data_IF_062148440918
#
_entry.id   IF_062148440918
#
_cell.length_a   1.000
_cell.length_b   1.000
_cell.length_c   1.000
_cell.angle_alpha   90.00
_cell.angle_beta   90.00
_cell.angle_gamma   90.00
#
_symmetry.space_group_name_H-M   'P 1'
#
loop_
_entity.id
_entity.type
_entity.pdbx_description
1 polymer ?
#
# COMPACT_ATOMS: atom_id res chain seq x y z
N UNK A 1 70.19 33.17 23.63
CA UNK A 1 70.09 31.88 22.93
C UNK A 1 68.88 31.15 23.94
N UNK A 2 67.97 31.30 23.79
CA UNK A 2 66.44 30.22 23.60
C UNK A 2 66.87 29.55 24.93
N UNK A 3 65.65 29.81 25.93
CA UNK A 3 64.43 28.49 25.93
C UNK A 3 64.68 27.26 25.96
N UNK A 4 63.90 26.87 26.82
CA UNK A 4 62.63 26.56 27.77
C UNK A 4 62.44 25.90 28.71
N UNK A 5 61.80 26.21 29.46
CA UNK A 5 60.90 25.88 30.88
C UNK A 5 59.50 24.53 29.95
N UNK A 6 59.64 23.09 30.33
CA UNK A 6 58.66 22.32 29.68
C UNK A 6 57.76 22.62 31.27
N UNK A 7 56.36 23.34 31.18
CA UNK A 7 54.94 23.24 31.76
C UNK A 7 54.57 21.91 31.87
N UNK A 8 53.91 21.26 33.22
CA UNK A 8 53.57 20.30 33.72
C UNK A 8 52.04 20.75 32.49
N UNK A 9 51.78 19.89 31.89
CA UNK A 9 50.30 19.64 31.77
C UNK A 9 49.28 19.27 32.61
N UNK A 10 47.83 19.62 33.07
CA UNK A 10 46.86 18.88 34.27
C UNK A 10 46.66 17.63 33.17
N UNK A 11 46.14 16.71 33.99
CA UNK A 11 45.35 15.78 33.48
C UNK A 11 43.96 15.85 33.55
N UNK A 12 43.92 16.39 32.32
CA UNK A 12 42.14 16.21 32.07
C UNK A 12 41.53 14.99 32.52
N UNK A 13 40.61 15.06 33.32
CA UNK A 13 39.87 14.11 33.89
C UNK A 13 38.77 14.14 32.44
N UNK A 14 38.78 12.17 32.79
CA UNK A 14 38.13 11.66 31.49
C UNK A 14 36.18 12.48 31.81
N UNK A 15 35.87 13.18 30.21
CA UNK A 15 34.71 13.57 30.28
C UNK A 15 33.85 12.11 29.94
N UNK A 16 32.64 11.59 31.56
CA UNK A 16 31.77 10.45 31.16
C UNK A 16 31.09 11.10 30.00
N UNK A 17 30.89 11.19 29.12
CA UNK A 17 29.89 11.20 27.70
C UNK A 17 28.88 9.82 28.42
N UNK A 18 27.86 10.26 29.21
CA UNK A 18 26.71 9.76 29.19
C UNK A 18 25.57 9.69 28.05
N UNK A 19 26.03 8.61 27.42
CA UNK A 19 25.39 8.03 26.42
C UNK A 19 23.89 7.61 26.88
N UNK A 20 22.92 8.66 26.74
CA UNK A 20 21.10 8.27 27.05
C UNK A 20 21.09 7.31 25.33
N UNK A 21 20.60 6.32 26.35
CA UNK A 21 20.45 5.08 25.11
C UNK A 21 19.11 5.99 24.60
N UNK A 22 19.32 5.91 23.27
CA UNK A 22 18.25 6.77 22.11
C UNK A 22 17.46 5.35 22.34
N UNK A 23 16.13 5.40 23.36
CA UNK A 23 14.77 4.70 23.49
C UNK A 23 14.87 3.78 22.23
N UNK A 24 14.59 2.81 21.91
CA UNK A 24 14.35 1.83 20.83
C UNK A 24 13.04 2.25 20.94
N UNK A 25 12.44 3.06 19.64
CA UNK A 25 11.49 3.37 18.84
C UNK A 25 10.49 1.84 18.76
N UNK A 26 10.06 1.40 19.66
CA UNK A 26 9.25 0.41 19.79
C UNK A 26 8.17 0.48 19.30
N UNK A 27 8.00 0.88 18.05
CA UNK A 27 6.60 1.35 17.43
C UNK A 27 5.41 1.20 17.94
N UNK A 28 4.90 2.60 18.18
CA UNK A 28 3.37 2.67 19.39
C UNK A 28 2.31 2.09 18.79
N UNK A 29 1.77 0.65 19.26
CA UNK A 29 0.88 0.18 18.87
C UNK A 29 0.04 1.05 18.00
N UNK A 30 0.47 1.08 16.61
CA UNK A 30 -0.67 1.88 15.53
C UNK A 30 -2.14 1.85 16.48
N UNK A 31 -3.01 2.85 16.87
CA UNK A 31 -4.34 2.67 16.70
C UNK A 31 -5.00 2.50 15.60
N UNK A 32 -5.22 1.07 15.56
CA UNK A 32 -6.08 0.51 14.32
C UNK A 32 -7.51 0.36 15.02
N UNK A 33 -8.38 1.67 14.83
CA UNK A 33 -9.68 1.53 15.14
C UNK A 33 -10.14 0.34 13.82
N UNK A 34 -10.55 -0.58 13.94
CA UNK A 34 -11.21 -1.70 12.93
C UNK A 34 -12.24 -0.64 12.53
N UNK A 35 -12.20 -0.98 10.59
CA UNK A 35 -13.12 -0.58 10.04
C UNK A 35 -14.81 -0.99 10.52
N UNK A 36 -15.62 0.00 10.74
CA UNK A 36 -17.08 -0.77 11.09
C UNK A 36 -17.88 -1.15 9.99
N UNK A 37 -18.33 -2.39 9.76
CA UNK A 37 -18.76 -3.04 8.37
C UNK A 37 -19.81 -2.82 8.19
N UNK A 38 -20.36 -1.68 7.15
CA UNK A 38 -21.89 -1.55 6.48
C UNK A 38 -22.65 -2.83 6.82
N UNK A 39 -24.16 -2.73 6.57
CA UNK A 39 -25.27 -3.58 5.88
C UNK A 39 -24.43 -4.30 4.77
N UNK A 40 -24.70 -5.54 4.40
CA UNK A 40 -24.48 -6.16 3.23
C UNK A 40 -23.08 -6.31 3.26
N UNK A 41 -22.17 -5.95 3.69
CA UNK A 41 -20.38 -6.26 4.02
C UNK A 41 -19.95 -6.92 4.87
N UNK A 42 -19.04 -8.05 4.25
CA UNK A 42 -18.35 -9.13 4.85
C UNK A 42 -16.85 -8.59 4.75
N UNK A 43 -15.89 -8.59 6.23
CA UNK A 43 -14.76 -8.82 5.91
C UNK A 43 -14.43 -10.31 5.67
N UNK A 44 -13.20 -10.56 4.14
CA UNK A 44 -12.53 -11.90 4.38
C UNK A 44 -10.96 -11.87 4.63
N UNK A 45 -10.69 -12.83 4.88
CA UNK A 45 -8.99 -12.64 4.55
C UNK A 45 -8.18 -13.98 3.61
N UNK A 46 -8.17 -13.20 2.82
CA UNK A 46 -7.34 -14.37 1.38
C UNK A 46 -5.88 -14.61 2.41
N UNK A 47 -5.64 -15.79 2.61
CA UNK A 47 -4.79 -16.59 2.74
C UNK A 47 -3.77 -16.69 1.03
N UNK A 48 -2.50 -15.96 1.67
CA UNK A 48 -1.50 -15.61 0.93
C UNK A 48 -0.62 -16.67 0.57
N UNK A 49 0.55 -16.95 -0.54
CA UNK A 49 1.30 -18.03 -0.55
C UNK A 49 2.74 -17.67 0.61
N UNK A 50 2.58 -16.69 0.70
CA UNK A 50 3.55 -16.28 2.54
C UNK A 50 2.95 -16.62 3.10
N UNK A 51 1.84 -17.63 3.33
CA UNK A 51 1.49 -17.82 4.55
C UNK A 51 0.39 -16.45 5.61
N UNK A 52 0.56 -15.30 5.09
CA UNK A 52 0.23 -13.79 5.42
C UNK A 52 -1.70 -13.83 4.97
N UNK A 53 -2.05 -13.67 5.81
CA UNK A 53 -3.78 -12.92 5.35
C UNK A 53 -3.64 -11.49 5.15
N UNK A 54 -4.61 -11.75 4.17
CA UNK A 54 -4.80 -10.01 3.11
C UNK A 54 -6.23 -9.95 3.45
N UNK A 55 -6.38 -8.78 4.02
CA UNK A 55 -7.76 -8.51 4.21
C UNK A 55 -8.56 -7.73 2.82
N UNK A 56 -9.67 -8.28 2.95
CA UNK A 56 -10.86 -7.90 1.78
C UNK A 56 -12.04 -7.87 2.61
N UNK A 57 -12.66 -6.79 1.91
CA UNK A 57 -13.64 -6.07 2.09
C UNK A 57 -14.75 -6.10 1.35
N UNK A 58 -15.86 -7.09 1.19
CA UNK A 58 -16.70 -7.28 -0.53
C UNK A 58 -18.46 -7.21 0.38
N UNK A 59 -18.77 -6.95 -1.16
CA UNK A 59 -20.30 -6.54 -0.74
C UNK A 59 -20.35 -7.04 -2.31
N UNK A 60 -21.27 -8.12 -2.47
CA UNK A 60 -21.94 -8.76 -3.09
C UNK A 60 -23.32 -7.97 -3.87
N UNK A 61 -22.98 -8.09 -5.40
CA UNK A 61 -24.05 -7.28 -5.82
C UNK A 61 -25.42 -8.00 -5.66
N UNK A 62 -27.04 -7.39 -5.26
CA UNK A 62 -28.58 -8.03 -5.24
C UNK A 62 -28.30 -8.51 -6.64
N UNK A 63 -29.46 -9.56 -6.30
CA UNK A 63 -30.04 -10.36 -7.46
C UNK A 63 -30.21 -9.68 -8.71
N UNK A 64 -29.53 -9.48 -9.67
CA UNK A 64 -29.36 -8.82 -10.87
C UNK A 64 -29.67 -9.96 -11.72
N UNK A 65 -30.40 -9.93 -12.90
CA UNK A 65 -30.40 -10.57 -14.45
C UNK A 65 -29.09 -10.61 -15.23
N UNK A 66 -28.43 -9.28 -14.90
CA UNK A 66 -26.82 -9.73 -15.60
C UNK A 66 -25.77 -9.76 -15.33
N UNK A 67 -25.23 -10.51 -15.25
CA UNK A 67 -23.88 -11.09 -14.88
C UNK A 67 -22.73 -9.94 -15.40
N UNK A 68 -22.53 -9.06 -14.40
CA UNK A 68 -21.23 -7.59 -14.82
C UNK A 68 -19.91 -8.74 -13.97
N UNK A 69 -18.76 -7.96 -14.41
CA UNK A 69 -17.40 -8.39 -14.23
C UNK A 69 -17.58 -8.03 -12.91
N UNK A 70 -16.50 -9.06 -11.73
CA UNK A 70 -16.37 -8.24 -10.35
C UNK A 70 -15.47 -7.27 -10.32
N UNK A 71 -15.69 -6.44 -9.13
CA UNK A 71 -14.71 -5.28 -9.51
C UNK A 71 -13.84 -5.68 -8.38
N UNK A 72 -12.64 -4.95 -8.62
CA UNK A 72 -11.56 -5.04 -7.75
C UNK A 72 -11.15 -3.83 -7.13
N UNK A 73 -11.15 -3.31 -5.80
CA UNK A 73 -10.41 -2.16 -5.52
C UNK A 73 -9.07 -2.42 -4.62
N UNK A 74 -7.88 -1.45 -5.43
CA UNK A 74 -6.82 -1.31 -4.80
C UNK A 74 -6.69 0.11 -4.52
N UNK A 75 -6.18 0.22 -3.21
CA UNK A 75 -5.95 1.34 -2.76
C UNK A 75 -4.69 1.99 -2.66
N UNK A 76 -4.76 3.48 -2.33
CA UNK A 76 -3.41 3.86 -2.69
C UNK A 76 -2.26 3.87 -1.04
N UNK A 77 -1.48 4.57 -1.04
CA UNK A 77 -0.41 4.79 0.36
C UNK A 77 -1.23 5.15 1.37
N UNK A 78 -1.45 4.96 2.85
CA UNK A 78 -1.95 5.60 3.84
C UNK A 78 -3.86 5.28 3.98
N UNK A 79 -4.28 4.26 3.25
CA UNK A 79 -5.29 4.07 2.60
C UNK A 79 -5.45 2.21 2.91
N UNK A 80 -6.60 1.57 3.40
CA UNK A 80 -7.14 0.41 3.47
C UNK A 80 -8.07 -0.04 2.50
N UNK A 81 -9.00 -1.10 2.58
CA UNK A 81 -9.94 -1.19 2.00
C UNK A 81 -10.97 -0.35 2.53
N UNK A 82 -11.30 -0.47 3.91
CA UNK A 82 -12.21 0.84 4.06
C UNK A 82 -12.57 2.34 3.31
N UNK A 83 -11.17 2.70 2.40
CA UNK A 83 -11.52 3.75 1.91
C UNK A 83 -12.41 3.78 0.04
N UNK A 84 -12.77 2.54 0.20
CA UNK A 84 -13.96 1.94 -0.92
C UNK A 84 -15.05 1.83 0.09
N UNK A 85 -15.10 0.84 0.78
CA UNK A 85 -16.03 0.31 1.53
C UNK A 85 -17.03 1.41 1.96
N UNK A 86 -17.00 2.02 2.47
CA UNK A 86 -18.07 3.50 3.04
C UNK A 86 -18.75 3.87 2.09
N UNK A 87 -18.80 3.86 0.59
CA UNK A 87 -19.07 4.69 -0.61
C UNK A 87 -19.48 3.60 -1.77
N UNK A 88 -18.50 3.22 -1.95
CA UNK A 88 -18.11 2.44 -3.68
C UNK A 88 -18.28 1.41 -3.70
N UNK A 89 -18.42 0.54 -2.23
CA UNK A 89 -18.83 -0.89 -2.19
C UNK A 89 -20.22 -1.27 -2.26
N UNK A 90 -21.17 -0.27 -1.76
CA UNK A 90 -22.48 -0.40 -1.83
C UNK A 90 -23.46 0.63 -3.07
N UNK A 91 -22.17 1.44 -3.38
CA UNK A 91 -22.98 2.39 -4.70
C UNK A 91 -22.99 0.92 -6.05
N UNK A 92 -21.94 0.41 -6.10
CA UNK A 92 -21.44 -0.76 -7.11
C UNK A 92 -22.39 -2.13 -6.88
N UNK A 93 -22.21 -2.57 -5.99
CA UNK A 93 -23.30 -3.82 -5.41
C UNK A 93 -24.43 -3.38 -6.07
N UNK A 94 -25.12 -2.28 -5.44
CA UNK A 94 -26.56 -1.91 -6.01
C UNK A 94 -26.85 -1.61 -7.56
N UNK A 95 -25.51 -1.29 -7.86
CA UNK A 95 -25.56 -1.25 -9.53
C UNK A 95 -25.33 -2.29 -9.85
N UNK A 96 -25.40 -4.24 -9.56
CA UNK A 96 -25.25 -5.48 -10.05
C UNK A 96 -23.95 -5.68 -10.22
N UNK A 97 -23.17 -5.22 -9.55
CA UNK A 97 -21.55 -5.36 -9.37
C UNK A 97 -20.94 -6.31 -8.27
N UNK A 98 -20.33 -7.14 -8.44
CA UNK A 98 -19.89 -7.78 -7.33
C UNK A 98 -18.40 -6.99 -6.97
N UNK A 99 -18.34 -6.60 -6.03
CA UNK A 99 -17.47 -5.63 -5.24
C UNK A 99 -16.42 -5.63 -4.46
N UNK A 100 -15.13 -5.53 -4.46
CA UNK A 100 -14.07 -6.05 -3.31
C UNK A 100 -12.89 -5.22 -3.24
N UNK A 101 -12.87 -4.70 -2.11
CA UNK A 101 -11.96 -3.83 -1.28
C UNK A 101 -10.90 -4.36 -0.92
N UNK A 102 -9.33 -4.56 -1.78
CA UNK A 102 -8.40 -5.45 -0.92
C UNK A 102 -8.00 -4.66 0.26
N UNK A 103 -7.24 -4.83 1.07
CA UNK A 103 -5.70 -4.13 1.65
C UNK A 103 -4.36 -4.63 1.66
N UNK A 104 -4.12 -3.73 1.45
CA UNK A 104 -2.33 -4.81 1.09
C UNK A 104 -1.45 -4.69 2.26
N UNK A 105 -0.63 -6.00 2.43
CA UNK A 105 0.00 -6.13 3.78
C UNK A 105 0.44 -4.86 4.33
N UNK A 106 0.60 -5.11 5.61
CA UNK A 106 0.84 -3.73 6.66
C UNK A 106 -0.37 -2.40 6.58
N UNK A 107 -1.35 -2.32 6.07
CA UNK A 107 -2.16 -1.72 6.21
C UNK A 107 -3.71 -2.59 6.40
N UNK A 108 -4.79 -1.79 7.01
CA UNK A 108 -6.00 -2.13 7.64
C UNK A 108 -5.90 -3.17 8.81
N UNK A 109 -6.31 -4.32 7.56
CA UNK A 109 -6.30 -5.39 9.15
C UNK A 109 -5.40 -6.94 8.24
N UNK A 110 -5.09 -6.40 7.45
CA UNK A 110 -3.82 -7.51 6.48
C UNK A 110 -2.74 -7.40 7.63
N UNK A 111 -2.31 -8.54 7.51
CA UNK A 111 -1.22 -9.12 8.46
C UNK A 111 0.00 -8.40 8.28
N UNK A 112 0.88 -7.80 9.14
CA UNK A 112 2.33 -6.96 8.71
C UNK A 112 3.28 -8.01 8.16
N UNK A 113 4.08 -7.76 7.49
CA UNK A 113 5.16 -8.27 6.43
C UNK A 113 6.66 -8.28 7.34
N UNK A 114 7.26 -9.05 7.63
CA UNK A 114 8.58 -8.81 8.91
C UNK A 114 9.96 -7.97 8.07
N UNK A 115 9.26 -7.56 7.07
CA UNK A 115 10.50 -6.57 6.31
C UNK A 115 10.19 -5.42 6.73
N UNK A 116 11.18 -4.04 6.41
CA UNK A 116 11.22 -2.90 6.53
C UNK A 116 10.11 -2.16 5.82
N UNK A 117 9.40 -2.68 4.58
CA UNK A 117 8.59 -1.96 3.97
C UNK A 117 7.80 -3.25 3.58
N UNK A 118 6.67 -2.66 3.63
CA UNK A 118 5.58 -3.53 3.16
C UNK A 118 5.46 -4.38 1.77
N UNK A 119 6.09 -4.28 1.21
CA UNK A 119 6.40 -5.26 -0.01
C UNK A 119 7.56 -4.23 -1.32
N UNK A 120 7.49 -5.20 -2.39
CA UNK A 120 7.54 -4.42 -3.43
C UNK A 120 6.48 -3.96 -4.38
N UNK A 121 6.72 -3.56 -5.44
CA UNK A 121 5.56 -3.37 -6.45
C UNK A 121 5.10 -5.11 -7.24
N UNK A 122 5.98 -5.56 -7.30
CA UNK A 122 5.66 -6.81 -7.57
C UNK A 122 5.14 -7.97 -6.49
N UNK A 123 5.17 -7.67 -5.76
CA UNK A 123 4.63 -9.03 -4.29
C UNK A 123 3.44 -7.99 -4.41
N UNK A 124 3.11 -6.90 -4.70
CA UNK A 124 1.85 -6.27 -4.36
C UNK A 124 0.56 -6.91 -5.41
N UNK A 125 1.32 -6.87 -6.36
CA UNK A 125 0.63 -7.32 -7.43
C UNK A 125 0.47 -8.80 -7.79
N UNK A 126 1.31 -9.24 -7.12
CA UNK A 126 1.72 -10.98 -6.66
C UNK A 126 0.46 -11.04 -5.91
N UNK A 127 0.28 -10.35 -4.79
CA UNK A 127 -0.70 -10.80 -4.24
C UNK A 127 -2.09 -10.81 -4.56
N UNK A 128 -2.33 -9.72 -5.67
CA UNK A 128 -3.61 -9.44 -5.82
C UNK A 128 -4.10 -9.97 -6.67
N UNK A 129 -2.86 -10.67 -7.90
CA UNK A 129 -2.90 -11.89 -8.90
C UNK A 129 -4.23 -13.45 -8.10
N UNK A 130 -2.76 -13.57 -6.78
CA UNK A 130 -3.59 -14.57 -6.41
C UNK A 130 -4.87 -14.84 -6.15
N UNK A 131 -5.27 -13.33 -5.28
CA UNK A 131 -6.56 -13.69 -4.88
C UNK A 131 -7.57 -13.65 -5.87
N UNK A 132 -7.42 -13.13 -6.98
CA UNK A 132 -8.20 -12.78 -8.29
C UNK A 132 -8.69 -14.74 -8.68
N UNK A 133 -7.15 -14.96 -8.77
CA UNK A 133 -7.40 -16.43 -9.35
C UNK A 133 -7.99 -17.50 -8.40
N UNK A 134 -7.78 -17.20 -6.74
CA UNK A 134 -8.34 -18.35 -6.22
C UNK A 134 -9.86 -17.76 -5.97
N UNK A 135 -10.32 -16.92 -6.30
CA UNK A 135 -11.44 -16.40 -4.90
C UNK A 135 -12.95 -15.86 -6.03
N UNK A 136 -12.40 -15.74 -7.91
CA UNK A 136 -13.10 -14.58 -8.85
C UNK A 136 -13.46 -15.82 -10.10
N UNK A 137 -12.37 -17.12 -10.14
CA UNK A 137 -13.01 -17.72 -10.86
C UNK A 137 -12.68 -17.16 -11.95
N UNK A 138 -13.84 -17.67 -12.91
CA UNK A 138 -13.22 -17.55 -14.20
C UNK A 138 -13.90 -16.15 -15.25
N UNK A 139 -14.27 -15.46 -13.97
CA UNK A 139 -14.97 -13.87 -14.58
C UNK A 139 -13.95 -13.16 -14.12
N UNK A 140 -12.86 -12.75 -15.74
CA UNK A 140 -11.97 -11.64 -15.68
C UNK A 140 -12.28 -10.58 -14.95
N UNK A 141 -11.83 -10.08 -13.62
CA UNK A 141 -12.35 -8.82 -12.78
C UNK A 141 -11.97 -7.37 -13.70
N UNK A 142 -12.70 -6.28 -13.61
CA UNK A 142 -12.39 -4.97 -13.67
C UNK A 142 -11.40 -4.30 -12.03
N UNK A 143 -10.06 -4.29 -12.49
CA UNK A 143 -9.03 -3.69 -11.57
C UNK A 143 -9.28 -2.27 -11.00
N UNK A 144 -9.40 -1.67 -9.89
CA UNK A 144 -9.60 -0.22 -9.90
C UNK A 144 -8.58 0.34 -9.25
N UNK A 145 -7.75 1.26 -9.69
CA UNK A 145 -6.74 1.44 -8.49
C UNK A 145 -6.48 2.70 -8.55
N UNK A 146 -6.19 3.04 -6.93
CA UNK A 146 -6.06 4.84 -6.67
C UNK A 146 -4.47 5.41 -6.21
N UNK A 147 -3.98 6.11 -6.75
CA UNK A 147 -2.75 6.41 -6.21
C UNK A 147 -1.28 5.52 -6.70
N UNK A 148 -1.18 5.50 -5.77
CA UNK A 148 0.05 3.96 -5.30
C UNK A 148 -0.35 2.50 -6.10
N UNK A 149 -2.05 2.19 -5.51
CA UNK A 149 -2.72 1.12 -5.88
C UNK A 149 -2.67 1.15 -7.46
N UNK A 150 -3.26 2.29 -8.60
CA UNK A 150 -2.78 2.26 -9.92
C UNK A 150 -1.42 2.55 -10.44
N UNK A 151 -0.52 2.21 -9.42
CA UNK A 151 1.16 2.08 -10.20
C UNK A 151 0.98 0.36 -10.25
N UNK A 152 0.31 -0.31 -8.71
CA UNK A 152 0.27 -1.74 -8.65
C UNK A 152 -0.67 -2.16 -9.92
N UNK A 153 -1.66 -1.67 -10.10
CA UNK A 153 -2.67 -2.20 -11.24
C UNK A 153 -1.50 -1.74 -12.69
N UNK A 154 -0.80 -0.66 -13.29
CA UNK A 154 -0.43 -0.88 -14.50
C UNK A 154 0.89 -1.81 -14.33
N UNK A 155 1.79 -1.93 -13.14
CA UNK A 155 2.16 -3.15 -13.22
C UNK A 155 1.89 -4.44 -13.47
N UNK A 156 0.58 -4.86 -13.04
CA UNK A 156 -0.11 -5.77 -12.79
C UNK A 156 -0.16 -6.29 -14.81
N UNK A 157 -0.54 -5.04 -15.23
CA UNK A 157 -1.28 -5.37 -16.67
C UNK A 157 -0.16 -5.61 -17.84
N UNK A 158 0.97 -4.49 -17.55
CA UNK A 158 2.25 -4.99 -18.24
C UNK A 158 2.35 -6.37 -18.11
N UNK A 159 2.36 -7.04 -16.80
CA UNK A 159 2.63 -8.38 -17.02
C UNK A 159 1.89 -9.81 -17.54
N UNK A 160 0.58 -9.28 -17.48
CA UNK A 160 -0.44 -10.13 -18.67
C UNK A 160 -0.37 -9.92 -19.59
N UNK A 161 0.32 -9.03 -20.15
CA UNK A 161 0.79 -8.63 -21.80
C UNK A 161 1.80 -9.35 -22.67
N UNK A 162 2.90 -9.33 -21.28
CA UNK A 162 4.03 -10.04 -22.08
C UNK A 162 3.80 -11.78 -21.75
N UNK A 163 2.69 -12.15 -21.07
CA UNK A 163 2.63 -13.75 -21.35
C UNK A 163 1.78 -14.04 -22.82
N UNK A 164 0.98 -12.95 -23.29
CA UNK A 164 0.40 -12.87 -24.52
C UNK A 164 1.72 -13.38 -25.59
N UNK A 165 2.47 -12.23 -25.13
CA UNK A 165 3.70 -12.32 -26.51
C UNK A 165 4.81 -13.38 -26.06
N UNK A 166 5.18 -13.64 -25.06
CA UNK A 166 5.97 -14.55 -24.86
C UNK A 166 5.78 -15.91 -24.47
N UNK A 167 4.47 -16.39 -24.06
CA UNK A 167 4.49 -17.91 -23.73
C UNK A 167 4.83 -18.29 -22.26
N UNK A 168 4.77 -17.24 -21.31
CA UNK A 168 5.55 -17.90 -20.34
C UNK A 168 4.61 -18.21 -19.11
N UNK A 169 4.92 -19.08 -18.09
CA UNK A 169 3.88 -19.59 -16.86
C UNK A 169 3.40 -19.00 -16.19
N UNK A 170 4.40 -17.76 -15.72
CA UNK A 170 4.61 -17.24 -14.59
C UNK A 170 3.45 -15.97 -14.48
N UNK A 171 2.10 -15.90 -15.25
CA UNK A 171 1.61 -14.74 -15.67
C UNK A 171 0.63 -14.24 -15.03
N UNK A 172 0.01 -13.49 -14.59
CA UNK A 172 -1.07 -13.13 -13.75
C UNK A 172 -2.67 -13.19 -14.79
N UNK A 173 -3.69 -13.53 -13.58
CA UNK A 173 -4.67 -13.41 -14.50
C UNK A 173 -5.24 -12.86 -15.22
N UNK A 174 -6.30 -12.68 -16.49
CA UNK A 174 -6.90 -11.81 -17.53
C UNK A 174 -7.76 -10.94 -16.74
N UNK A 175 -8.22 -9.78 -17.13
CA UNK A 175 -8.61 -8.71 -16.43
C UNK A 175 -9.81 -8.01 -17.65
N UNK A 176 -11.09 -8.32 -17.36
CA UNK A 176 -11.97 -7.72 -18.36
C UNK A 176 -11.77 -6.00 -18.33
N UNK A 177 -11.05 -4.90 -17.85
CA UNK A 177 -10.86 -3.56 -17.63
C UNK A 177 -9.92 -3.61 -16.47
N UNK A 178 -9.38 -1.89 -16.72
CA UNK A 178 -8.94 -1.44 -15.54
C UNK A 178 -9.11 -0.11 -15.71
N UNK A 179 -9.22 0.31 -14.23
CA UNK A 179 -9.60 1.88 -14.24
C UNK A 179 -8.36 2.76 -12.98
N UNK A 180 -7.93 3.66 -13.67
CA UNK A 180 -6.66 4.23 -13.16
C UNK A 180 -7.41 5.67 -12.59
N UNK A 181 -7.12 5.67 -10.71
CA UNK A 181 -7.78 7.00 -9.78
C UNK A 181 -6.91 7.73 -9.40
N UNK A 182 -6.62 8.82 -10.03
CA UNK A 182 -5.76 10.01 -9.54
C UNK A 182 -4.16 8.91 -9.16
N UNK A 183 -3.95 8.33 -10.13
CA UNK A 183 -2.58 7.22 -10.40
C UNK A 183 -1.05 7.61 -10.39
N UNK A 184 0.17 7.19 -9.69
CA UNK A 184 1.01 7.69 -9.88
C UNK A 184 1.29 7.12 -11.44
N UNK A 185 2.23 8.03 -12.19
CA UNK A 185 2.37 7.79 -13.69
C UNK A 185 3.35 6.65 -13.29
N UNK A 186 3.86 5.68 -14.04
CA UNK A 186 4.53 4.84 -14.20
C UNK A 186 5.99 4.94 -13.83
N UNK A 187 6.56 6.06 -14.81
CA UNK A 187 7.70 6.55 -14.37
C UNK A 187 8.13 7.11 -12.59
N UNK A 188 7.01 6.88 -11.58
CA UNK A 188 6.57 7.51 -10.62
C UNK A 188 6.76 8.77 -10.04
N UNK A 189 6.92 8.97 -9.01
CA UNK A 189 6.55 10.51 -8.51
C UNK A 189 7.45 11.80 -8.51
N UNK A 190 8.88 10.87 -8.08
CA UNK A 190 10.15 11.30 -7.68
C UNK A 190 10.71 13.16 -8.38
N UNK A 191 10.14 12.39 -9.89
CA UNK A 191 10.58 13.98 -10.32
C UNK A 191 9.39 15.16 -10.12
N UNK A 192 8.23 14.65 -9.89
CA UNK A 192 7.13 15.71 -9.69
C UNK A 192 7.09 16.15 -8.22
N UNK A 193 7.61 15.31 -7.38
CA UNK A 193 7.65 15.86 -5.98
C UNK A 193 9.07 16.88 -5.92
N UNK A 194 10.23 16.20 -7.03
CA UNK A 194 11.71 16.93 -6.67
C UNK A 194 11.26 18.58 -7.22
N UNK A 195 10.34 18.46 -8.01
CA UNK A 195 9.96 19.79 -9.04
C UNK A 195 9.30 20.59 -7.94
N UNK A 196 8.23 19.78 -7.48
CA UNK A 196 7.47 20.53 -6.24
C UNK A 196 8.38 21.01 -4.67
N UNK A 197 9.39 20.43 -4.44
CA UNK A 197 10.09 20.63 -3.30
C UNK A 197 11.07 21.96 -3.79
N UNK A 198 11.72 22.16 -5.02
CA UNK A 198 12.41 23.08 -5.50
C UNK A 198 11.44 24.32 -5.45
N UNK A 199 10.40 23.96 -6.15
CA UNK A 199 9.17 24.89 -6.87
C UNK A 199 8.97 25.84 -5.62
N UNK A 200 8.19 24.96 -4.31
CA UNK A 200 7.66 25.31 -3.33
C UNK A 200 8.20 24.74 -1.62
N UNK A 201 9.31 25.02 -1.69
CA UNK A 201 9.79 24.18 -0.44
C UNK A 201 9.17 24.44 0.77
N UNK A 202 8.48 25.02 1.25
CA UNK A 202 7.75 25.40 2.47
C UNK A 202 6.49 24.36 2.47
N UNK A 203 5.39 24.52 0.98
CA UNK A 203 4.35 24.07 0.85
C UNK A 203 4.81 22.04 0.88
N UNK A 204 5.84 22.14 0.14
CA UNK A 204 6.71 20.45 0.09
C UNK A 204 6.34 20.13 1.74
N UNK A 205 7.38 21.03 2.55
CA UNK A 205 7.38 20.44 4.01
C UNK A 205 5.98 20.64 4.76
N UNK A 206 5.74 21.34 4.70
CA UNK A 206 3.76 21.12 5.16
C UNK A 206 3.28 19.70 5.30
N UNK A 207 3.28 19.78 3.49
CA UNK A 207 2.84 18.40 3.08
C UNK A 207 3.20 17.26 3.84
N UNK A 208 4.81 17.14 3.67
CA UNK A 208 5.46 15.97 4.08
C UNK A 208 5.30 15.68 5.43
N UNK A 209 5.14 17.16 6.43
CA UNK A 209 4.89 17.14 8.29
C UNK A 209 3.68 16.52 8.11
N UNK A 210 2.62 17.09 7.31
CA UNK A 210 0.83 16.53 7.15
C UNK A 210 1.02 14.77 6.99
N UNK A 211 2.10 14.28 6.05
CA UNK A 211 2.09 12.96 5.96
C UNK A 211 3.08 11.85 6.96
N UNK A 212 3.66 12.88 7.77
CA UNK A 212 4.27 12.01 8.81
C UNK A 212 3.18 12.06 9.78
N UNK A 213 2.13 13.22 10.38
CA UNK A 213 1.48 13.92 11.35
C UNK A 213 0.33 12.42 11.12
N UNK A 214 0.03 12.77 10.52
CA UNK A 214 -1.45 11.05 10.24
C UNK A 214 -0.90 9.76 10.30
N UNK A 215 0.42 9.52 10.59
CA UNK A 215 0.76 8.71 11.13
C UNK A 215 0.96 7.86 12.21
N UNK A 216 0.75 8.88 13.41
CA UNK A 216 0.68 9.32 14.42
C UNK A 216 -0.71 8.19 15.22
#
# INVERSE_FOLDING_TARGET
>A
MASSSLTSFPCLSSLKMTIKPMAALTNPPRTKTPYELKKGQNRLFHKLPSGLKMEVIEQRRSKSERENPPLVFVHGSYHAAWCWAEHWLPFFSSSGFDSYAVSLLGQGESDDPLGTVAGTLQTHASDIADFIELNLGSSPPVLIGHSFGGLIVQYYLANIVNKQTLGTENAFPELSGVVLVCSVPPSGNSGLVLRYLFSKPVAAFKVIIFFCILQG
#
